data_IF_494523975225
#
_entry.id   IF_494523975225
#
_cell.length_a   1.000
_cell.length_b   1.000
_cell.length_c   1.000
_cell.angle_alpha   90.00
_cell.angle_beta   90.00
_cell.angle_gamma   90.00
#
_symmetry.space_group_name_H-M   'P 1'
#
loop_
_entity.id
_entity.type
_entity.pdbx_description
1 polymer ?
#
# COMPACT_ATOMS: atom_id res chain seq x y z
N UNK A 1 -9.15 5.11 -24.57
CA UNK A 1 -7.88 5.51 -24.46
C UNK A 1 -6.74 4.53 -24.08
N UNK A 2 -5.90 4.01 -24.88
CA UNK A 2 -4.73 3.06 -24.90
C UNK A 2 -4.23 3.15 -23.09
N UNK A 3 -4.66 1.53 -22.75
CA UNK A 3 -4.38 1.86 -21.27
C UNK A 3 -2.14 2.57 -20.83
N UNK A 4 -1.39 2.29 -21.71
CA UNK A 4 0.06 2.54 -21.28
C UNK A 4 0.44 3.49 -21.19
N UNK A 5 -0.60 5.26 -21.71
CA UNK A 5 0.00 6.57 -21.07
C UNK A 5 -0.60 6.53 -19.62
N UNK A 6 -1.43 5.83 -19.40
CA UNK A 6 -2.15 5.47 -17.65
C UNK A 6 -0.91 4.98 -16.90
N UNK A 7 -0.96 4.08 -17.38
CA UNK A 7 0.26 2.97 -16.49
C UNK A 7 1.77 3.44 -16.43
N UNK A 8 2.03 4.20 -17.57
CA UNK A 8 3.36 5.50 -17.24
C UNK A 8 3.04 6.29 -16.18
N UNK A 9 1.79 7.04 -16.32
CA UNK A 9 1.65 8.09 -15.24
C UNK A 9 1.52 7.27 -13.82
N UNK A 10 0.80 6.28 -13.56
CA UNK A 10 0.63 5.51 -12.17
C UNK A 10 2.43 5.58 -11.61
N UNK A 11 3.24 4.82 -12.53
CA UNK A 11 4.70 4.04 -12.80
C UNK A 11 5.25 5.42 -12.09
N UNK A 12 5.42 6.57 -12.48
CA UNK A 12 5.90 7.42 -12.05
C UNK A 12 5.57 8.09 -10.52
N UNK A 13 4.21 8.11 -10.69
CA UNK A 13 3.49 8.33 -8.84
C UNK A 13 4.01 7.55 -8.20
N UNK A 14 3.99 5.54 -7.82
CA UNK A 14 4.57 4.90 -7.41
C UNK A 14 5.96 5.36 -6.84
N UNK A 15 6.84 5.74 -8.19
CA UNK A 15 8.38 5.59 -7.89
C UNK A 15 8.37 7.04 -6.81
N UNK A 16 8.10 7.60 -7.30
CA UNK A 16 8.01 9.09 -6.54
C UNK A 16 7.54 8.86 -4.73
N UNK A 17 6.20 7.80 -4.56
CA UNK A 17 5.88 7.56 -3.27
C UNK A 17 6.77 6.77 -2.71
N UNK A 18 7.37 5.76 -3.52
CA UNK A 18 8.44 5.03 -2.61
C UNK A 18 9.55 5.41 -2.56
N UNK A 19 10.02 6.45 -3.12
CA UNK A 19 11.69 7.23 -3.01
C UNK A 19 11.38 8.04 -1.75
N UNK A 20 10.32 9.03 -1.86
CA UNK A 20 9.63 9.84 -0.67
C UNK A 20 9.47 9.42 0.66
N UNK A 21 9.24 7.92 0.74
CA UNK A 21 9.10 7.28 2.21
C UNK A 21 11.03 7.30 2.61
N UNK A 22 11.83 7.39 1.86
CA UNK A 22 13.41 7.75 2.89
C UNK A 22 13.28 8.74 3.60
N UNK A 23 12.96 9.90 3.00
CA UNK A 23 12.77 11.76 3.39
C UNK A 23 11.70 10.70 5.03
N UNK A 24 11.34 10.09 5.24
CA UNK A 24 10.55 9.87 6.57
C UNK A 24 11.46 9.59 7.70
N UNK A 25 12.73 9.21 7.29
CA UNK A 25 13.93 8.78 8.44
C UNK A 25 14.51 9.90 8.59
N UNK A 26 14.27 10.52 9.88
CA UNK A 26 14.90 11.95 10.54
C UNK A 26 16.41 11.89 10.45
N UNK A 27 17.30 12.34 10.32
CA UNK A 27 18.63 12.46 10.82
C UNK A 27 18.63 12.86 12.31
N UNK A 28 19.40 12.02 12.76
CA UNK A 28 19.65 12.88 14.42
C UNK A 28 20.18 14.37 14.46
N UNK A 29 19.78 14.36 15.34
CA UNK A 29 20.62 16.28 15.86
C UNK A 29 21.45 15.95 16.70
N UNK A 30 22.79 16.69 16.25
CA UNK A 30 23.80 16.80 16.60
C UNK A 30 24.33 16.24 18.32
N UNK A 31 24.47 14.95 18.75
CA UNK A 31 24.69 14.56 19.64
C UNK A 31 26.16 13.64 20.13
N UNK A 32 26.43 13.79 21.59
CA UNK A 32 28.01 13.12 21.56
C UNK A 32 28.09 11.73 21.25
N UNK A 33 27.49 10.89 20.80
CA UNK A 33 26.79 9.35 20.49
C UNK A 33 26.00 9.14 19.25
N UNK A 34 26.77 9.26 18.28
CA UNK A 34 26.09 8.86 16.99
C UNK A 34 25.44 7.62 16.45
N UNK A 35 26.11 6.69 17.23
CA UNK A 35 25.73 5.24 16.88
C UNK A 35 24.54 5.03 17.87
N UNK A 36 24.41 5.73 19.30
CA UNK A 36 22.94 5.46 20.08
C UNK A 36 21.75 5.95 19.19
N UNK A 37 22.17 6.91 18.63
CA UNK A 37 20.75 7.55 17.90
C UNK A 37 20.11 6.98 17.16
N UNK A 38 20.80 6.72 15.98
CA UNK A 38 21.07 5.73 14.72
C UNK A 38 20.51 4.43 15.66
N UNK A 39 20.60 4.26 16.39
CA UNK A 39 19.77 2.68 16.95
C UNK A 39 18.74 3.21 17.55
N UNK A 40 18.02 4.60 18.18
CA UNK A 40 17.18 4.87 18.23
C UNK A 40 16.17 5.08 17.27
N UNK A 41 16.57 5.09 16.43
CA UNK A 41 15.72 5.39 14.96
C UNK A 41 15.00 3.97 14.30
N UNK A 42 15.64 2.83 15.19
CA UNK A 42 14.62 1.32 14.60
C UNK A 42 13.29 1.70 14.47
N UNK A 43 12.12 2.16 14.70
CA UNK A 43 11.04 2.25 14.52
C UNK A 43 10.95 3.17 12.82
N UNK A 44 11.60 3.94 12.86
CA UNK A 44 11.53 4.28 11.41
C UNK A 44 12.06 3.65 10.43
N UNK A 45 12.79 2.79 10.94
CA UNK A 45 13.64 1.74 9.50
C UNK A 45 12.61 0.50 9.10
N UNK A 46 11.67 0.29 10.50
CA UNK A 46 10.36 -0.87 10.40
C UNK A 46 9.60 0.14 9.38
N UNK A 47 9.05 0.92 10.19
CA UNK A 47 7.61 1.74 9.16
C UNK A 47 8.26 2.06 7.48
N UNK A 48 9.82 2.12 7.19
CA UNK A 48 10.37 2.49 6.09
C UNK A 48 10.10 1.30 5.01
N UNK A 49 10.24 0.32 5.85
CA UNK A 49 10.81 -1.19 5.32
C UNK A 49 9.53 -1.68 4.92
N UNK A 50 8.47 -1.55 6.03
CA UNK A 50 6.69 -2.04 6.06
C UNK A 50 5.96 -1.21 4.47
N UNK A 51 5.99 0.17 4.80
CA UNK A 51 5.28 0.92 3.47
C UNK A 51 6.29 0.90 2.47
N UNK A 52 7.22 0.71 2.08
CA UNK A 52 8.42 0.12 1.09
C UNK A 52 7.94 -1.15 0.26
N UNK A 53 7.56 -1.87 1.04
CA UNK A 53 7.10 -3.11 0.49
C UNK A 53 5.64 -3.40 0.09
N UNK A 54 5.02 -2.20 1.13
CA UNK A 54 3.44 -2.01 0.87
C UNK A 54 3.13 -1.14 -0.62
N UNK A 55 3.56 -0.29 -0.83
CA UNK A 55 3.51 0.35 -2.05
C UNK A 55 4.04 -0.42 -3.06
N UNK A 56 5.15 -1.24 -2.72
CA UNK A 56 5.95 -2.02 -4.12
C UNK A 56 5.00 -3.01 -4.51
N UNK A 57 4.65 -3.50 -3.57
CA UNK A 57 3.19 -4.95 -3.68
C UNK A 57 2.04 -4.14 -4.79
N UNK A 58 1.24 -3.07 -3.75
CA UNK A 58 0.36 -2.19 -4.63
C UNK A 58 0.69 -2.14 -6.03
N UNK A 59 1.71 -1.57 -6.10
CA UNK A 59 2.74 -1.49 -7.91
C UNK A 59 2.54 -2.77 -8.65
N UNK A 60 3.09 -3.27 -8.06
CA UNK A 60 2.64 -4.96 -8.87
C UNK A 60 1.23 -5.28 -9.12
N UNK A 61 0.49 -5.40 -8.16
CA UNK A 61 -0.88 -5.67 -8.05
C UNK A 61 -1.54 -4.69 -9.39
N UNK A 62 -1.37 -3.37 -9.21
CA UNK A 62 -1.92 -2.40 -10.30
C UNK A 62 -1.51 -2.74 -11.67
N UNK A 63 0.19 -2.99 -11.90
CA UNK A 63 0.22 -3.63 -13.66
C UNK A 63 -0.32 -4.80 -13.64
N UNK A 64 -0.44 -6.00 -12.93
CA UNK A 64 -1.22 -7.24 -13.03
C UNK A 64 -2.78 -6.51 -13.67
N UNK A 65 -3.77 -5.81 -12.69
CA UNK A 65 -5.13 -5.55 -13.40
C UNK A 65 -5.23 -5.05 -14.50
N UNK A 66 -3.62 -3.90 -14.66
CA UNK A 66 -4.03 -3.04 -15.87
C UNK A 66 -3.95 -3.56 -17.35
N UNK A 67 -3.01 -4.65 -16.89
CA UNK A 67 -3.21 -6.03 -18.14
C UNK A 67 -3.74 -6.72 -18.57
N UNK A 68 -5.10 -6.75 -17.94
CA UNK A 68 -6.34 -7.00 -18.33
C UNK A 68 -7.70 -6.62 -18.96
N UNK A 69 -7.18 -4.53 -18.58
CA UNK A 69 -7.92 -3.94 -19.49
C UNK A 69 -7.52 -3.44 -21.13
N UNK A 70 -8.82 -3.67 -21.86
CA UNK A 70 -8.27 -3.46 -23.21
C UNK A 70 -8.39 -2.04 -23.61
N UNK A 71 -9.05 -1.24 -22.50
CA UNK A 71 -9.41 0.21 -22.96
C UNK A 71 -9.43 1.31 -21.41
N UNK A 72 -9.12 2.41 -21.46
CA UNK A 72 -9.61 2.91 -20.32
C UNK A 72 -10.80 4.15 -20.80
N UNK A 73 -11.42 4.35 -19.88
CA UNK A 73 -12.79 5.58 -19.86
C UNK A 73 -12.24 6.13 -18.82
N UNK A 74 -12.97 7.11 -18.55
CA UNK A 74 -13.27 8.65 -17.87
C UNK A 74 -13.52 7.94 -16.63
N UNK A 75 -14.43 7.23 -16.28
CA UNK A 75 -14.45 6.80 -14.81
C UNK A 75 -13.59 6.35 -14.30
N UNK A 76 -12.87 5.20 -14.90
CA UNK A 76 -11.86 4.81 -14.66
C UNK A 76 -10.61 5.50 -14.49
N UNK A 77 -10.43 6.62 -14.71
CA UNK A 77 -9.22 7.04 -15.09
C UNK A 77 -9.71 8.51 -13.44
N UNK A 78 -10.82 8.50 -12.91
CA UNK A 78 -11.14 9.04 -11.74
C UNK A 78 -10.48 8.06 -10.48
N UNK A 79 -10.81 7.09 -10.81
CA UNK A 79 -10.85 5.89 -9.95
C UNK A 79 -9.44 5.65 -9.95
N UNK A 80 -8.91 5.95 -10.67
CA UNK A 80 -7.14 5.75 -10.86
C UNK A 80 -6.64 6.61 -10.23
N UNK A 81 -6.80 7.83 -10.67
CA UNK A 81 -6.39 9.42 -9.63
C UNK A 81 -6.35 9.20 -8.35
N UNK A 82 -7.76 9.04 -7.84
CA UNK A 82 -7.48 8.46 -6.57
C UNK A 82 -7.40 7.73 -6.01
N UNK A 83 -6.85 6.20 -6.52
CA UNK A 83 -6.14 5.34 -5.87
C UNK A 83 -4.66 6.17 -5.77
N UNK A 84 -3.78 6.60 -6.89
CA UNK A 84 -2.48 7.60 -6.99
C UNK A 84 -2.63 8.13 -5.99
N UNK A 85 -3.44 9.30 -5.87
CA UNK A 85 -3.81 10.18 -4.28
C UNK A 85 -3.24 9.42 -2.96
N UNK A 86 -3.79 8.22 -2.85
CA UNK A 86 -3.71 7.63 -1.19
C UNK A 86 -2.72 6.91 -1.43
N UNK A 87 -1.70 6.65 -2.65
CA UNK A 87 -0.61 6.22 -2.32
C UNK A 87 0.68 7.33 -2.59
N UNK A 88 0.30 8.24 -3.06
CA UNK A 88 1.34 9.62 -2.42
C UNK A 88 0.77 9.51 -1.33
N UNK A 89 -0.24 9.65 -1.01
CA UNK A 89 -0.36 9.93 0.67
C UNK A 89 0.65 9.27 1.92
N UNK A 90 0.60 7.52 1.48
CA UNK A 90 1.17 6.80 2.26
C UNK A 90 2.64 7.34 3.35
N UNK A 91 3.55 7.95 2.15
CA UNK A 91 4.72 8.79 3.31
C UNK A 91 4.25 9.33 4.33
N UNK A 92 3.02 10.15 4.34
CA UNK A 92 2.98 10.83 5.46
C UNK A 92 2.58 10.08 6.91
N UNK A 93 1.42 9.40 6.79
CA UNK A 93 1.42 8.03 7.60
C UNK A 93 2.11 7.31 7.88
N UNK A 94 3.04 6.89 7.46
CA UNK A 94 4.42 6.09 7.92
C UNK A 94 5.18 6.93 8.60
N UNK A 95 5.30 8.05 8.57
CA UNK A 95 6.30 8.92 9.34
C UNK A 95 5.48 9.12 10.40
N UNK A 96 4.22 9.34 10.87
CA UNK A 96 3.36 9.56 11.72
C UNK A 96 3.37 8.30 12.68
N UNK A 97 3.15 7.17 12.39
CA UNK A 97 3.05 5.73 12.70
C UNK A 97 4.66 5.40 13.34
N UNK A 98 5.81 5.86 12.50
CA UNK A 98 7.27 5.64 13.27
C UNK A 98 7.52 6.70 14.32
N UNK A 99 7.16 7.85 13.97
CA UNK A 99 7.27 9.13 15.09
C UNK A 99 6.72 8.70 16.60
N UNK A 100 5.58 8.43 16.10
CA UNK A 100 4.41 8.00 17.59
C UNK A 100 4.21 6.62 18.00
N UNK A 101 5.17 5.54 17.57
CA UNK A 101 5.74 4.21 17.74
C UNK A 101 6.08 3.88 19.13
N UNK A 102 6.62 4.95 19.48
CA UNK A 102 6.56 4.16 21.22
C UNK A 102 5.73 5.35 22.51
N UNK A 103 5.04 6.36 21.74
CA UNK A 103 4.27 7.15 22.36
C UNK A 103 3.42 6.17 22.96
N UNK A 104 2.89 5.94 24.31
CA UNK A 104 1.43 5.04 24.47
C UNK A 104 0.62 6.25 24.33
N UNK A 105 0.34 6.95 24.78
CA UNK A 105 -1.09 8.02 24.24
C UNK A 105 -1.16 8.17 22.92
N UNK A 106 -0.35 8.51 22.17
CA UNK A 106 -0.38 8.90 20.62
C UNK A 106 -0.46 7.91 19.67
N UNK A 107 -0.16 6.52 19.96
CA UNK A 107 0.19 5.19 19.13
C UNK A 107 -1.33 4.89 18.66
N UNK A 108 -2.00 5.02 18.99
CA UNK A 108 -3.04 5.13 18.84
C UNK A 108 -3.97 5.92 17.51
N UNK A 109 -3.52 6.77 17.61
CA UNK A 109 -3.76 8.20 16.77
C UNK A 109 -3.27 7.69 15.37
N UNK A 110 -2.05 7.77 15.56
CA UNK A 110 -1.06 6.78 14.29
C UNK A 110 -1.04 6.29 13.76
N UNK A 111 -1.86 5.18 14.85
CA UNK A 111 -2.44 3.65 13.96
C UNK A 111 -3.39 3.96 13.56
N UNK A 112 -4.02 4.50 13.97
CA UNK A 112 -5.58 4.54 13.30
C UNK A 112 -5.17 5.11 11.45
N UNK A 113 -4.68 6.82 11.96
CA UNK A 113 -4.14 7.32 10.71
C UNK A 113 -3.63 6.39 9.47
N UNK A 114 -2.53 5.63 9.38
CA UNK A 114 -1.85 4.42 8.85
C UNK A 114 -2.92 3.72 8.58
N UNK A 115 -4.15 2.93 9.38
CA UNK A 115 -4.64 1.66 8.92
C UNK A 115 -5.89 2.26 8.25
N UNK A 116 -6.50 3.49 8.21
CA UNK A 116 -7.32 4.12 7.39
C UNK A 116 -7.03 4.38 6.25
N UNK A 117 -5.52 5.00 6.10
CA UNK A 117 -4.84 5.36 4.45
C UNK A 117 -4.68 3.96 3.55
N UNK A 118 -4.43 2.67 4.36
CA UNK A 118 -4.05 1.51 4.03
C UNK A 118 -5.83 0.84 3.75
N UNK A 119 -6.54 0.93 4.58
CA UNK A 119 -7.79 0.74 4.09
C UNK A 119 -8.79 0.95 3.08
N UNK A 120 -8.53 2.67 3.22
CA UNK A 120 -9.18 3.37 1.76
C UNK A 120 -8.63 3.04 0.34
N UNK A 121 -7.26 2.46 0.58
CA UNK A 121 -6.28 2.11 -0.51
C UNK A 121 -7.01 1.14 -1.09
N UNK A 122 -7.07 0.09 -0.53
CA UNK A 122 -7.75 -1.31 -0.59
C UNK A 122 -8.76 -1.45 -1.23
N UNK A 123 -10.01 -0.39 -0.49
CA UNK A 123 -11.03 -0.32 -1.14
C UNK A 123 -11.23 0.56 -2.41
N UNK A 124 -10.17 1.23 -3.10
CA UNK A 124 -10.20 2.13 -4.03
C UNK A 124 -9.77 1.00 -5.48
N UNK A 125 -8.36 0.15 -4.88
CA UNK A 125 -7.71 -0.65 -5.64
C UNK A 125 -9.48 -1.81 -6.09
N UNK A 126 -10.25 -2.05 -4.94
CA UNK A 126 -11.20 -2.84 -5.24
C UNK A 126 -12.12 -2.51 -6.15
N UNK A 127 -12.29 -1.11 -6.00
CA UNK A 127 -13.34 0.02 -6.77
C UNK A 127 -12.44 -0.46 -8.58
N UNK A 128 -11.32 0.08 -8.67
CA UNK A 128 -10.95 -0.22 -9.88
C UNK A 128 -10.99 -1.13 -10.54
N UNK A 129 -10.69 -2.50 -9.66
CA UNK A 129 -10.65 -3.49 -10.33
C UNK A 129 -12.44 -4.36 -10.63
N UNK A 130 -13.72 -4.17 -9.88
CA UNK A 130 -15.10 -4.00 -9.72
C UNK A 130 -15.33 -3.35 -11.25
N UNK A 131 -14.95 -2.30 -11.59
CA UNK A 131 -15.29 -1.17 -12.31
C UNK A 131 -14.47 -1.59 -13.79
N UNK A 132 -13.54 -1.89 -13.81
CA UNK A 132 -12.69 -2.52 -14.77
C UNK A 132 -13.09 -3.65 -15.26
N UNK A 133 -13.21 -4.64 -14.33
CA UNK A 133 -13.89 -6.47 -14.40
C UNK A 133 -15.22 -6.45 -15.25
N UNK A 134 -15.54 -5.51 -15.08
CA UNK A 134 -17.25 -5.74 -15.69
C UNK A 134 -17.38 -4.62 -16.70
N UNK A 135 -17.06 -3.87 -17.24
CA UNK A 135 -16.85 -3.35 -18.73
C UNK A 135 -15.49 -3.21 -19.67
N UNK A 136 -14.71 -3.01 -19.36
CA UNK A 136 -13.63 -2.92 -19.60
C UNK A 136 -12.41 -4.16 -20.23
N UNK A 137 -12.61 -5.57 -20.02
CA UNK A 137 -11.61 -6.64 -19.87
C UNK A 137 -11.50 -6.91 -21.43
N UNK A 138 -10.20 -7.23 -21.79
CA UNK A 138 -10.07 -7.95 -22.84
C UNK A 138 -10.62 -8.98 -23.19
N UNK A 139 -11.27 -8.83 -24.65
CA UNK A 139 -11.42 -10.36 -25.00
C UNK A 139 -11.21 -11.77 -24.81
N UNK A 140 -9.78 -11.39 -25.11
CA UNK A 140 -8.49 -12.83 -24.40
C UNK A 140 -8.19 -12.97 -23.00
N UNK A 141 -9.19 -12.58 -22.52
CA UNK A 141 -8.89 -12.69 -20.68
C UNK A 141 -9.31 -13.89 -20.58
N UNK A 142 -8.68 -14.90 -19.37
CA UNK A 142 -9.19 -15.62 -19.38
C UNK A 142 -9.99 -15.58 -17.52
N UNK A 143 -11.70 -15.95 -17.69
CA UNK A 143 -12.23 -15.55 -16.45
C UNK A 143 -11.97 -16.01 -15.74
N UNK A 144 -11.09 -17.18 -15.48
CA UNK A 144 -10.58 -18.24 -14.06
C UNK A 144 -9.76 -17.44 -13.86
N UNK A 145 -8.97 -16.31 -14.40
CA UNK A 145 -7.33 -15.00 -13.92
C UNK A 145 -8.32 -14.31 -12.90
N UNK A 146 -9.53 -13.76 -14.02
CA UNK A 146 -10.27 -13.04 -13.12
C UNK A 146 -10.99 -13.41 -12.32
N UNK A 147 -11.50 -14.30 -11.82
CA UNK A 147 -12.00 -14.90 -10.59
C UNK A 147 -11.09 -15.50 -9.36
N UNK A 148 -10.01 -15.74 -9.81
CA UNK A 148 -8.64 -15.43 -9.09
C UNK A 148 -8.67 -14.09 -8.34
N UNK A 149 -8.17 -13.34 -9.56
CA UNK A 149 -7.77 -12.24 -8.77
C UNK A 149 -8.84 -11.33 -8.07
N UNK A 150 -10.20 -11.32 -8.54
CA UNK A 150 -11.31 -10.79 -7.46
C UNK A 150 -11.62 -11.68 -6.13
N UNK A 151 -11.17 -12.83 -6.19
CA UNK A 151 -11.26 -13.63 -4.57
C UNK A 151 -9.74 -13.42 -4.15
N UNK A 152 -8.76 -13.10 -4.51
CA UNK A 152 -7.65 -12.53 -4.08
C UNK A 152 -7.85 -11.19 -3.27
N UNK A 153 -8.54 -10.08 -3.89
CA UNK A 153 -8.96 -9.01 -3.79
C UNK A 153 -10.26 -8.78 -2.69
N UNK A 154 -10.67 -9.66 -2.29
CA UNK A 154 -11.65 -9.81 -1.09
C UNK A 154 -11.36 -9.80 0.37
N UNK A 155 -10.27 -10.62 0.40
CA UNK A 155 -9.80 -10.45 1.91
C UNK A 155 -9.26 -9.54 2.35
N UNK A 156 -8.32 -8.74 1.32
CA UNK A 156 -7.46 -7.86 1.73
C UNK A 156 -8.39 -6.51 2.18
N UNK A 157 -9.51 -6.17 1.83
CA UNK A 157 -9.99 -4.65 2.35
C UNK A 157 -10.21 -5.23 3.99
N UNK A 158 -11.68 -6.29 4.16
CA UNK A 158 -12.06 -6.72 5.57
C UNK A 158 -10.58 -7.16 6.98
N UNK A 159 -8.95 -7.61 5.70
CA UNK A 159 -8.22 -7.78 6.69
C UNK A 159 -7.42 -6.42 7.06
N UNK A 160 -6.79 -5.26 6.12
CA UNK A 160 -6.81 -3.77 6.59
C UNK A 160 -7.71 -3.47 7.64
N UNK A 161 -8.94 -3.83 7.53
CA UNK A 161 -10.04 -2.88 8.11
C UNK A 161 -10.05 -3.21 9.47
N UNK A 162 -9.58 -4.59 9.70
CA UNK A 162 -9.49 -5.51 10.86
C UNK A 162 -8.24 -5.03 11.58
N UNK A 163 -7.17 -5.20 11.05
CA UNK A 163 -5.47 -4.30 11.58
C UNK A 163 -6.18 -3.44 12.14
N UNK A 164 -6.96 -2.36 11.51
CA UNK A 164 -6.97 -0.79 11.97
C UNK A 164 -7.94 -1.06 13.16
N UNK A 165 -8.84 -1.69 13.16
CA UNK A 165 -9.95 -1.76 14.16
C UNK A 165 -9.47 -2.49 15.65
N UNK A 166 -8.05 -2.71 15.19
CA UNK A 166 -7.60 -3.55 16.03
C UNK A 166 -6.58 -2.79 17.43
N UNK A 167 -6.45 -1.32 16.28
CA UNK A 167 -6.04 -0.35 17.22
C UNK A 167 -6.34 0.24 18.04
N UNK A 168 -8.25 0.10 18.94
CA UNK A 168 -9.24 0.35 19.17
C UNK A 168 -8.36 -0.52 20.79
N UNK A 169 -8.32 -1.24 20.83
CA UNK A 169 -7.97 -2.32 22.05
C UNK A 169 -6.13 -2.29 21.93
N UNK A 170 -5.52 -2.32 20.96
CA UNK A 170 -3.92 -2.06 20.92
C UNK A 170 -3.26 -1.99 19.27
N UNK A 171 -3.34 -0.50 20.09
CA UNK A 171 -2.14 -0.07 18.92
C UNK A 171 -1.50 -0.27 18.55
N UNK A 172 -0.52 -1.49 19.43
CA UNK A 172 0.79 -1.83 19.15
C UNK A 172 0.50 -2.94 18.37
N UNK A 173 -0.61 -4.00 18.57
CA UNK A 173 -0.85 -5.18 17.94
C UNK A 173 -1.40 -4.40 16.14
N UNK A 174 -1.76 -3.40 16.56
CA UNK A 174 -2.14 -3.09 15.23
C UNK A 174 -1.10 -2.69 13.84
N UNK A 175 -0.29 -1.96 14.77
CA UNK A 175 0.89 -2.07 13.72
C UNK A 175 1.96 -3.25 13.19
N UNK A 176 1.86 -3.70 14.39
CA UNK A 176 2.32 -5.78 14.30
C UNK A 176 1.68 -5.92 13.32
N UNK A 177 0.30 -5.91 13.01
CA UNK A 177 -0.62 -6.45 12.02
C UNK A 177 -0.28 -6.29 10.70
N UNK A 178 -0.13 -4.91 10.55
CA UNK A 178 0.20 -4.32 9.14
C UNK A 178 1.67 -5.14 8.57
N UNK A 179 2.54 -4.58 9.63
CA UNK A 179 3.96 -5.53 9.20
C UNK A 179 3.58 -6.85 8.72
N UNK A 180 2.72 -7.56 9.71
CA UNK A 180 2.91 -9.10 9.47
C UNK A 180 1.63 -9.19 7.55
N UNK A 181 1.37 -8.25 7.30
CA UNK A 181 0.60 -8.16 5.94
C UNK A 181 1.09 -7.88 4.99
N UNK A 182 2.40 -6.93 5.31
CA UNK A 182 3.02 -6.60 4.39
C UNK A 182 4.01 -8.03 4.09
N UNK A 183 4.66 -8.35 4.78
CA UNK A 183 5.73 -9.34 4.36
C UNK A 183 4.63 -10.91 4.36
N UNK A 184 3.62 -10.98 4.85
CA UNK A 184 2.63 -11.85 3.89
C UNK A 184 2.22 -12.12 2.30
N UNK A 185 2.15 -10.46 1.92
CA UNK A 185 2.11 -10.17 0.50
C UNK A 185 3.45 -9.97 -0.17
N UNK A 186 4.18 -9.94 0.43
CA UNK A 186 5.53 -10.03 0.00
C UNK A 186 5.98 -10.98 -0.26
N UNK A 187 6.22 -11.67 0.68
CA UNK A 187 6.40 -13.55 0.27
C UNK A 187 5.41 -14.56 -0.61
N UNK A 188 3.52 -13.86 -0.72
CA UNK A 188 3.08 -14.38 -1.46
C UNK A 188 3.46 -13.70 -3.30
N UNK A 189 3.39 -12.80 -3.46
CA UNK A 189 3.88 -12.19 -4.50
C UNK A 189 5.58 -13.01 -5.26
N UNK A 190 6.08 -13.31 -3.94
CA UNK A 190 7.30 -13.65 -4.62
C UNK A 190 7.45 -15.42 -5.27
N UNK A 191 6.55 -15.88 -4.65
CA UNK A 191 5.89 -17.58 -4.52
C UNK A 191 5.35 -18.10 -6.11
N UNK A 192 3.82 -17.05 -6.58
CA UNK A 192 2.69 -16.89 -6.87
C UNK A 192 3.49 -15.82 -8.61
N UNK A 193 4.60 -15.32 -8.45
CA UNK A 193 5.20 -14.59 -9.86
C UNK A 193 6.01 -15.99 -10.46
N UNK A 194 5.99 -17.12 -10.32
CA UNK A 194 6.50 -18.16 -11.18
C UNK A 194 5.82 -18.38 -12.41
N UNK A 195 4.73 -18.35 -12.66
CA UNK A 195 4.08 -18.35 -13.95
C UNK A 195 3.84 -17.32 -15.10
N UNK A 196 5.26 -16.98 -15.44
CA UNK A 196 5.72 -16.65 -16.51
C UNK A 196 6.40 -17.24 -17.59
#
# INVERSE_FOLDING_TARGET
METNRVEAFSDGVFAIAITLLILTISVPSHGEHLGHELLRLWPSYVAYAVSFLTIGIMWVNHHAIFRHFARVDRPLLLLNILLLMLIAFVPFPTRVAAEFARSDSDRRAAALLYGATLTITAICFFAVWIYGSTRLLRPDTDMREVSGITRSYLPGTPMYATATLVAFVSSKASLILFAAIAVFYAISASFFGRDE
#
